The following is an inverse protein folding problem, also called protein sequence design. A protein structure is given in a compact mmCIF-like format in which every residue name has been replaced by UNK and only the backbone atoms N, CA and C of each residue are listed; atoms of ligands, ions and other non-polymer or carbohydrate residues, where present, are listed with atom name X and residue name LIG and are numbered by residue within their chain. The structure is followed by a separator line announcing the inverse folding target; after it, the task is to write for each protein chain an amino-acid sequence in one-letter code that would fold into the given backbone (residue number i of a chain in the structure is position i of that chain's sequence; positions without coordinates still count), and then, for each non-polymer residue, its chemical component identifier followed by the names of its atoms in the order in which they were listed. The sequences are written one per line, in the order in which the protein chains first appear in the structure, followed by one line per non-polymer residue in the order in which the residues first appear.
data_IF_820714943327
#
_entry.id   IF_820714943327
#
_cell.length_a   1.000
_cell.length_b   1.000
_cell.length_c   1.000
_cell.angle_alpha   90.00
_cell.angle_beta   90.00
_cell.angle_gamma   90.00
#
_symmetry.space_group_name_H-M   'P 1'
#
loop_
_entity.id
_entity.type
_entity.pdbx_description
1 polymer ?
#
# COMPACT_ATOMS: atom_id res chain seq x y z
N UNK A 1 82.07 63.74 27.06
CA UNK A 1 80.94 63.63 25.88
C UNK A 1 79.91 63.59 26.01
N UNK A 2 79.23 64.80 25.81
CA UNK A 2 77.75 64.98 25.71
C UNK A 2 76.76 64.33 25.40
N UNK A 3 75.49 64.12 26.28
CA UNK A 3 74.19 63.35 26.28
C UNK A 3 73.16 64.44 25.48
N UNK A 4 73.23 64.25 24.44
CA UNK A 4 72.02 65.11 23.75
C UNK A 4 70.43 64.82 24.31
N UNK A 5 69.93 65.08 25.31
CA UNK A 5 68.29 64.65 25.66
C UNK A 5 67.61 65.78 24.98
N UNK A 6 66.93 64.75 23.64
CA UNK A 6 66.28 65.17 23.12
C UNK A 6 64.89 66.12 23.70
N UNK A 7 64.45 67.02 24.34
CA UNK A 7 63.37 67.59 24.90
C UNK A 7 62.27 67.22 23.54
N UNK A 8 61.53 66.16 24.35
CA UNK A 8 59.93 66.56 23.30
C UNK A 8 59.01 67.83 23.38
N UNK A 9 58.74 68.02 22.93
CA UNK A 9 57.80 69.78 22.42
C UNK A 9 56.33 69.05 22.74
N UNK A 10 55.58 70.06 23.58
CA UNK A 10 54.32 69.83 23.74
C UNK A 10 53.61 69.35 22.46
N UNK A 11 53.92 70.33 21.26
CA UNK A 11 53.12 70.78 20.19
C UNK A 11 53.04 68.78 19.47
N UNK A 12 54.26 68.02 19.32
CA UNK A 12 54.13 66.57 18.85
C UNK A 12 52.89 65.62 19.75
N UNK A 13 52.72 66.04 20.78
CA UNK A 13 52.28 65.10 22.05
C UNK A 13 50.54 65.32 21.29
N UNK A 14 50.14 66.93 20.99
CA UNK A 14 49.11 67.25 20.91
C UNK A 14 49.08 66.49 19.22
N UNK A 15 49.68 66.85 18.21
CA UNK A 15 49.55 65.82 16.94
C UNK A 15 49.38 64.46 16.92
N UNK A 16 50.23 63.93 17.64
CA UNK A 16 49.57 62.56 17.61
C UNK A 16 48.30 61.89 18.44
N UNK A 17 48.02 62.39 19.74
CA UNK A 17 46.92 62.37 19.51
C UNK A 17 45.66 62.67 18.85
N UNK A 18 45.43 63.56 18.25
CA UNK A 18 44.51 64.04 17.03
C UNK A 18 44.60 62.95 15.98
N UNK A 19 45.97 62.58 15.39
CA UNK A 19 45.72 61.21 14.71
C UNK A 19 45.59 59.90 14.76
N UNK A 20 45.55 59.82 16.51
CA UNK A 20 44.97 58.48 16.84
C UNK A 20 43.53 58.47 17.25
N UNK A 21 43.41 59.71 17.26
CA UNK A 21 41.23 60.13 17.24
C UNK A 21 41.10 60.04 16.03
N UNK A 22 42.03 60.41 14.95
CA UNK A 22 41.18 60.05 13.40
C UNK A 22 41.35 58.64 13.16
N UNK A 23 42.43 58.15 13.13
CA UNK A 23 42.53 56.66 13.41
C UNK A 23 41.26 56.08 14.09
N UNK A 24 40.53 56.12 15.08
CA UNK A 24 39.99 55.41 15.88
C UNK A 24 38.42 55.73 15.06
N UNK A 25 38.30 57.08 14.68
CA UNK A 25 37.39 57.05 13.95
C UNK A 25 37.06 56.67 12.67
N UNK A 26 37.93 56.59 12.29
CA UNK A 26 37.97 55.42 11.02
C UNK A 26 37.78 54.06 11.16
N UNK A 27 38.36 53.52 11.79
CA UNK A 27 38.17 52.15 12.57
C UNK A 27 36.82 51.48 13.13
N UNK A 28 36.30 53.14 13.55
CA UNK A 28 35.07 52.59 14.05
C UNK A 28 33.73 52.60 13.17
N UNK A 29 34.41 53.34 12.02
CA UNK A 29 33.44 53.78 10.39
C UNK A 29 33.46 52.09 9.69
N UNK A 30 34.74 52.26 9.69
CA UNK A 30 34.99 50.69 8.72
C UNK A 30 34.20 49.52 9.33
N UNK A 31 33.79 49.83 11.20
CA UNK A 31 32.59 48.37 11.60
C UNK A 31 31.39 48.95 11.60
N UNK A 32 31.39 49.98 11.53
CA UNK A 32 30.06 50.37 11.29
C UNK A 32 29.31 50.12 10.18
N UNK A 33 30.03 50.78 8.80
CA UNK A 33 29.98 50.00 7.21
C UNK A 33 30.26 48.38 7.54
N UNK A 34 30.92 47.72 8.04
CA UNK A 34 30.52 45.94 7.74
C UNK A 34 29.37 45.67 8.57
N UNK A 35 29.12 46.06 9.93
CA UNK A 35 28.32 45.67 10.59
C UNK A 35 26.61 46.13 9.68
N UNK A 36 26.57 47.25 8.67
CA UNK A 36 25.33 47.70 8.14
C UNK A 36 25.24 46.80 6.80
N UNK A 37 26.54 46.41 6.07
CA UNK A 37 26.47 45.80 5.24
C UNK A 37 25.64 43.89 4.98
N UNK A 38 26.33 43.62 6.59
CA UNK A 38 26.05 42.53 6.96
C UNK A 38 24.64 42.39 7.53
N UNK A 39 23.62 43.62 7.97
CA UNK A 39 22.82 43.70 8.74
C UNK A 39 21.62 43.80 7.05
N UNK A 40 21.99 44.07 5.80
CA UNK A 40 21.21 44.33 4.92
C UNK A 40 21.27 43.35 4.41
N UNK A 41 22.35 42.65 4.00
CA UNK A 41 22.83 41.07 3.66
C UNK A 41 21.24 40.12 4.12
N UNK A 42 21.22 39.70 5.53
CA UNK A 42 20.55 39.33 6.20
C UNK A 42 19.05 39.65 6.28
N UNK A 43 18.81 40.74 6.00
CA UNK A 43 17.54 41.37 5.64
C UNK A 43 17.08 41.15 4.19
N UNK A 44 18.26 40.79 3.41
CA UNK A 44 17.50 40.18 1.97
C UNK A 44 17.38 39.39 2.31
N UNK A 45 17.86 38.00 3.09
CA UNK A 45 18.11 36.95 2.79
C UNK A 45 16.77 36.09 3.83
N UNK A 46 16.19 37.42 4.96
CA UNK A 46 15.25 37.09 5.55
C UNK A 46 13.55 37.37 4.54
N UNK A 47 13.61 38.24 3.37
CA UNK A 47 12.78 38.13 3.10
C UNK A 47 12.59 37.12 1.65
N UNK A 48 14.01 36.30 1.38
CA UNK A 48 13.87 35.23 0.37
C UNK A 48 13.46 33.89 0.82
N UNK A 49 13.46 34.20 2.04
CA UNK A 49 13.34 32.85 2.68
C UNK A 49 11.32 32.66 3.33
N UNK A 50 11.35 33.97 3.20
CA UNK A 50 9.96 34.56 3.94
C UNK A 50 8.78 34.23 2.34
N UNK A 51 9.13 34.74 1.02
CA UNK A 51 8.62 34.03 0.36
C UNK A 51 8.52 32.37 -0.39
N UNK A 52 10.01 32.02 -0.04
CA UNK A 52 9.95 30.49 -0.39
C UNK A 52 9.42 30.06 0.54
N UNK A 53 9.43 30.08 1.94
CA UNK A 53 8.16 29.52 2.98
C UNK A 53 6.93 29.19 2.73
N UNK A 54 6.43 30.56 1.75
CA UNK A 54 5.25 31.21 1.79
C UNK A 54 4.26 30.21 0.67
N UNK A 55 5.76 29.79 -0.70
CA UNK A 55 5.49 29.14 -1.60
C UNK A 55 5.31 27.49 -1.83
N UNK A 56 6.03 27.25 -0.48
CA UNK A 56 5.90 25.88 0.04
C UNK A 56 5.30 25.08 0.67
N UNK A 57 4.59 25.90 1.20
CA UNK A 57 3.38 26.00 2.48
C UNK A 57 2.72 25.88 1.45
N UNK A 58 1.94 26.66 0.53
CA UNK A 58 0.90 26.74 -0.57
C UNK A 58 1.06 25.28 -1.21
N UNK A 59 2.17 24.78 -1.84
CA UNK A 59 2.77 24.02 -2.34
C UNK A 59 1.98 22.46 -1.49
N UNK A 60 2.71 22.30 -0.36
CA UNK A 60 2.56 21.62 0.71
C UNK A 60 0.90 21.44 0.91
N UNK A 61 0.04 22.17 1.32
CA UNK A 61 -1.55 22.42 1.50
C UNK A 61 -2.26 21.81 0.16
N UNK A 62 -1.88 21.97 -0.99
CA UNK A 62 -2.56 21.42 -2.00
C UNK A 62 -1.98 19.69 -2.30
N UNK A 63 -0.66 19.70 -2.42
CA UNK A 63 -0.18 18.31 -2.15
C UNK A 63 -1.37 17.71 -1.16
N UNK A 64 -1.51 18.09 0.22
CA UNK A 64 -2.38 17.17 1.70
C UNK A 64 -3.73 17.12 0.70
N UNK A 65 -4.25 18.03 -0.06
CA UNK A 65 -5.88 17.99 -0.54
C UNK A 65 -5.80 16.97 -1.61
N UNK A 66 -4.98 16.70 -2.62
CA UNK A 66 -4.71 15.55 -3.31
C UNK A 66 -4.72 14.40 -2.78
N UNK A 67 -3.50 14.39 -1.87
CA UNK A 67 -3.68 12.96 -1.01
C UNK A 67 -4.99 12.65 0.10
N UNK A 68 -5.58 13.36 0.52
CA UNK A 68 -6.73 12.91 1.02
C UNK A 68 -7.51 13.07 -0.15
N UNK A 69 -8.03 13.71 -1.17
CA UNK A 69 -8.39 12.63 -2.29
C UNK A 69 -8.55 11.66 -3.24
N UNK A 70 -7.05 11.53 -3.27
CA UNK A 70 -6.61 10.04 -3.75
C UNK A 70 -6.70 9.39 -2.71
N UNK A 71 -6.86 9.11 -1.41
CA UNK A 71 -6.99 8.57 -0.16
C UNK A 71 -8.75 8.18 -0.09
N UNK A 72 -9.55 8.62 -0.42
CA UNK A 72 -11.05 8.76 -0.32
C UNK A 72 -11.12 8.17 -1.38
N UNK A 73 -10.33 8.08 -2.49
CA UNK A 73 -10.76 7.26 -3.80
C UNK A 73 -10.74 5.85 -4.19
N UNK A 74 -8.91 5.66 -3.11
CA UNK A 74 -8.99 4.40 -2.72
C UNK A 74 -9.56 3.42 -1.81
N UNK A 75 -10.13 4.26 -0.42
CA UNK A 75 -11.29 3.56 0.07
C UNK A 75 -12.29 3.16 -0.75
N UNK A 76 -12.92 4.30 -1.48
CA UNK A 76 -14.11 4.16 -2.52
C UNK A 76 -14.01 3.21 -3.45
N UNK A 77 -13.02 2.49 -3.68
CA UNK A 77 -12.31 1.52 -4.24
C UNK A 77 -12.09 0.09 -3.96
N UNK A 78 -11.14 0.49 -2.54
CA UNK A 78 -10.95 -0.87 -2.11
C UNK A 78 -13.01 -1.43 -1.55
N UNK A 79 -14.10 -0.50 -1.73
CA UNK A 79 -14.84 -0.62 -1.09
C UNK A 79 -15.90 -1.83 -1.79
N UNK A 80 -15.62 -1.87 -2.95
CA UNK A 80 -16.78 -2.68 -4.09
C UNK A 80 -16.22 -4.08 -3.79
N UNK A 81 -14.95 -4.48 -3.25
CA UNK A 81 -14.83 -6.00 -2.70
C UNK A 81 -15.07 -6.97 -2.38
N UNK A 82 -16.31 -5.70 -1.26
CA UNK A 82 -16.72 -6.67 0.14
C UNK A 82 -18.20 -6.87 -0.36
N UNK A 83 -18.80 -6.88 -1.24
CA UNK A 83 -20.06 -7.29 -1.91
C UNK A 83 -20.51 -7.36 -2.91
N UNK A 84 -18.71 -7.88 -3.56
CA UNK A 84 -19.29 -8.67 -4.51
C UNK A 84 -18.53 -10.32 -3.96
N UNK A 85 -20.08 -10.81 -4.62
CA UNK A 85 -19.83 -12.47 -3.74
C UNK A 85 -18.43 -13.15 -4.51
N UNK A 86 -17.64 -13.46 -3.93
CA UNK A 86 -16.33 -13.28 -4.63
C UNK A 86 -16.11 -14.25 -5.58
N UNK A 87 -15.32 -13.94 -6.60
CA UNK A 87 -16.29 -14.78 -8.19
C UNK A 87 -15.36 -16.37 -7.61
N UNK A 88 -14.56 -16.36 -7.17
CA UNK A 88 -13.56 -17.71 -6.50
C UNK A 88 -15.09 -18.11 -6.00
N UNK A 89 -15.92 -17.92 -4.93
CA UNK A 89 -16.45 -18.14 -4.07
C UNK A 89 -17.83 -19.14 -4.59
N UNK A 90 -18.36 -18.13 -5.62
CA UNK A 90 -19.18 -18.43 -6.92
C UNK A 90 -19.06 -19.93 -7.83
N UNK A 91 -17.69 -20.02 -8.01
CA UNK A 91 -16.87 -21.02 -8.49
C UNK A 91 -16.57 -22.26 -8.11
N UNK A 92 -17.00 -21.77 -6.44
CA UNK A 92 -16.10 -22.78 -5.68
C UNK A 92 -17.80 -23.32 -5.50
N UNK A 93 -18.83 -22.84 -5.42
CA UNK A 93 -19.87 -23.18 -5.00
C UNK A 93 -21.23 -24.48 -6.02
N UNK A 94 -20.67 -23.86 -7.40
CA UNK A 94 -20.60 -24.59 -8.39
C UNK A 94 -19.96 -25.93 -8.50
N UNK A 95 -18.62 -25.49 -8.49
CA UNK A 95 -17.54 -27.05 -8.72
C UNK A 95 -18.58 -27.89 -7.44
N UNK A 96 -18.67 -27.49 -5.75
CA UNK A 96 -19.41 -28.28 -5.02
C UNK A 96 -20.65 -28.95 -5.67
N UNK A 97 -21.41 -28.53 -6.24
CA UNK A 97 -22.90 -28.31 -6.51
C UNK A 97 -22.24 -29.57 -7.83
N UNK A 98 -21.44 -29.13 -8.81
CA UNK A 98 -21.50 -30.39 -10.12
C UNK A 98 -20.78 -31.55 -9.16
N UNK A 99 -19.54 -31.67 -8.51
CA UNK A 99 -19.27 -32.69 -7.47
C UNK A 99 -20.26 -33.21 -6.93
N UNK A 100 -21.01 -32.72 -6.16
CA UNK A 100 -22.03 -33.46 -5.85
C UNK A 100 -23.31 -34.41 -6.70
N UNK A 101 -23.41 -33.78 -7.90
CA UNK A 101 -24.25 -34.54 -8.64
C UNK A 101 -23.45 -35.49 -9.32
N UNK A 102 -22.13 -35.54 -9.39
CA UNK A 102 -21.77 -36.43 -10.34
C UNK A 102 -20.91 -37.85 -9.19
N UNK A 103 -21.46 -37.26 -7.70
CA UNK A 103 -21.06 -38.65 -6.39
C UNK A 103 -22.00 -39.57 -6.30
N UNK A 104 -21.84 -40.80 -6.77
CA UNK A 104 -22.56 -41.75 -6.11
C UNK A 104 -23.90 -41.29 -4.78
N UNK A 105 -24.97 -41.42 -5.18
CA UNK A 105 -26.06 -41.00 -3.66
C UNK A 105 -26.35 -42.31 -2.86
N UNK A 106 -25.23 -43.50 -2.68
CA UNK A 106 -25.59 -44.56 -2.30
C UNK A 106 -24.07 -44.37 -0.75
N UNK A 107 -23.15 -43.84 -1.09
CA UNK A 107 -21.78 -43.93 -1.07
C UNK A 107 -21.32 -42.49 -0.54
N UNK A 108 -21.86 -41.80 -1.09
CA UNK A 108 -21.38 -40.22 -0.95
C UNK A 108 -19.82 -40.25 -1.42
N UNK A 109 -19.16 -40.99 -2.14
CA UNK A 109 -17.61 -40.99 -2.05
C UNK A 109 -17.10 -41.28 -3.45
N UNK A 110 -17.96 -42.00 -4.22
CA UNK A 110 -17.21 -42.70 -5.75
C UNK A 110 -18.45 -41.43 -6.72
N UNK A 111 -17.70 -41.55 -8.25
CA UNK A 111 -18.26 -41.49 -9.14
C UNK A 111 -19.59 -42.25 -9.49
N UNK A 112 -20.11 -41.62 -10.08
CA UNK A 112 -21.04 -42.28 -10.75
C UNK A 112 -20.40 -43.17 -11.77
N UNK A 113 -20.92 -44.44 -11.91
CA UNK A 113 -20.32 -45.53 -13.36
C UNK A 113 -21.16 -46.56 -13.57
N UNK A 114 -22.58 -46.46 -12.94
CA UNK A 114 -23.27 -48.05 -13.40
C UNK A 114 -24.62 -47.24 -13.33
N UNK A 115 -25.31 -48.06 -14.54
CA UNK A 115 -26.77 -47.39 -14.62
C UNK A 115 -27.69 -48.58 -14.80
N UNK A 116 -28.51 -48.86 -13.99
CA UNK A 116 -29.73 -49.45 -13.76
C UNK A 116 -30.75 -49.35 -14.80
N UNK A 117 -30.81 -50.39 -15.86
CA UNK A 117 -31.72 -50.41 -16.84
C UNK A 117 -32.66 -50.59 -17.49
N UNK A 118 -33.63 -50.67 -15.78
CA UNK A 118 -35.26 -51.15 -15.83
C UNK A 118 -35.52 -49.94 -15.54
N UNK A 119 -34.81 -48.65 -14.79
CA UNK A 119 -35.21 -47.30 -14.22
C UNK A 119 -34.44 -46.57 -14.41
N UNK A 120 -33.17 -46.32 -15.27
CA UNK A 120 -32.17 -45.82 -15.39
C UNK A 120 -32.21 -44.84 -14.41
N UNK A 121 -31.64 -45.54 -13.03
CA UNK A 121 -30.83 -44.69 -11.93
C UNK A 121 -29.81 -45.09 -12.19
N UNK A 122 -28.91 -44.01 -11.93
CA UNK A 122 -27.26 -44.10 -11.71
C UNK A 122 -26.45 -43.91 -10.47
N UNK A 123 -26.01 -45.03 -10.08
CA UNK A 123 -24.65 -45.03 -9.27
C UNK A 123 -23.22 -45.21 -9.36
N UNK A 124 -22.39 -45.85 -8.16
CA UNK A 124 -21.37 -46.57 -8.56
C UNK A 124 -21.38 -47.84 -8.96
N UNK A 125 -20.94 -48.26 -9.51
CA UNK A 125 -20.62 -49.63 -9.84
C UNK A 125 -20.84 -50.98 -8.70
N UNK A 126 -19.43 -50.46 -7.61
CA UNK A 126 -19.66 -51.10 -6.88
C UNK A 126 -21.02 -51.27 -5.60
N UNK A 127 -21.38 -50.35 -5.78
CA UNK A 127 -22.82 -50.29 -4.77
C UNK A 127 -23.74 -51.03 -5.60
N UNK A 128 -23.49 -50.86 -6.80
CA UNK A 128 -24.67 -51.73 -7.60
C UNK A 128 -24.17 -53.18 -7.37
N UNK A 129 -23.07 -53.72 -7.68
CA UNK A 129 -22.50 -54.63 -7.91
C UNK A 129 -22.33 -55.39 -6.15
N UNK A 130 -22.40 -54.72 -5.21
CA UNK A 130 -22.62 -55.49 -3.84
C UNK A 130 -23.94 -55.71 -3.68
N UNK A 131 -24.78 -54.84 -3.90
CA UNK A 131 -26.48 -55.19 -3.77
C UNK A 131 -26.89 -56.27 -4.51
N UNK A 132 -26.31 -56.33 -5.46
CA UNK A 132 -26.82 -57.87 -6.47
C UNK A 132 -26.11 -59.00 -6.05
N UNK A 133 -24.85 -58.79 -5.23
CA UNK A 133 -24.31 -60.27 -4.66
C UNK A 133 -25.23 -60.24 -3.18
N UNK A 134 -25.38 -59.97 -3.16
CA UNK A 134 -25.79 -59.47 -1.49
C UNK A 134 -27.26 -60.04 -1.39
N UNK A 135 -27.67 -60.37 -2.52
CA UNK A 135 -28.96 -60.59 -3.32
C UNK A 135 -30.10 -59.18 -2.76
N UNK A 136 -29.87 -58.08 -2.48
CA UNK A 136 -30.77 -56.64 -2.32
C UNK A 136 -30.31 -56.02 -3.55
N UNK A 137 -31.75 -57.20 -4.63
CA UNK A 137 -31.57 -56.47 -6.00
C UNK A 137 -32.42 -55.96 -6.17
N UNK A 138 -32.76 -54.14 -5.02
CA UNK A 138 -33.77 -53.84 -5.66
C UNK A 138 -32.73 -51.74 -5.61
N UNK A 139 -33.45 -50.97 -6.71
CA UNK A 139 -33.15 -50.37 -6.86
C UNK A 139 -32.89 -48.91 -5.60
N UNK A 140 -32.06 -48.45 -5.38
CA UNK A 140 -32.20 -47.44 -4.38
C UNK A 140 -32.66 -46.41 -4.06
N UNK A 141 -32.56 -46.14 -5.09
CA UNK A 141 -33.76 -44.72 -5.38
C UNK A 141 -35.27 -44.92 -5.61
N UNK A 142 -35.70 -46.06 -6.54
CA UNK A 142 -37.23 -45.93 -6.52
C UNK A 142 -37.63 -47.10 -6.21
N UNK A 143 -36.57 -48.18 -5.33
CA UNK A 143 -36.74 -49.57 -4.99
C UNK A 143 -37.59 -50.78 -6.12
N UNK A 144 -36.99 -50.36 -7.38
CA UNK A 144 -37.28 -51.54 -8.95
C UNK A 144 -36.78 -52.41 -8.49
N UNK A 145 -37.41 -53.64 -9.01
CA UNK A 145 -36.04 -55.15 -8.93
C UNK A 145 -35.32 -54.81 -10.21
N UNK A 146 -33.97 -55.60 -9.92
CA UNK A 146 -33.26 -55.50 -10.97
C UNK A 146 -32.36 -56.62 -11.01
N UNK A 147 -32.19 -57.74 -11.90
CA UNK A 147 -31.60 -58.78 -12.19
C UNK A 147 -30.05 -58.27 -13.06
N UNK A 148 -29.42 -59.69 -13.22
CA UNK A 148 -28.16 -59.69 -13.69
C UNK A 148 -27.14 -59.27 -15.14
N UNK A 149 -28.85 -58.69 -15.86
CA UNK A 149 -28.62 -57.94 -16.94
C UNK A 149 -29.19 -56.72 -16.92
N UNK A 150 -29.51 -56.22 -15.84
CA UNK A 150 -30.16 -54.77 -15.54
C UNK A 150 -29.18 -53.65 -15.17
N UNK A 151 -27.99 -53.60 -15.06
CA UNK A 151 -26.88 -52.62 -14.64
C UNK A 151 -25.42 -53.02 -15.74
N UNK A 152 -25.27 -51.73 -15.84
CA UNK A 152 -23.93 -51.75 -16.97
C UNK A 152 -23.18 -50.80 -16.69
N UNK A 153 -22.15 -51.00 -16.68
CA UNK A 153 -21.12 -49.79 -16.35
C UNK A 153 -21.19 -48.66 -17.66
N UNK A 154 -21.01 -47.71 -17.05
CA UNK A 154 -21.40 -46.02 -18.26
C UNK A 154 -19.91 -45.05 -17.87
N UNK A 155 -19.37 -44.58 -18.76
CA UNK A 155 -18.66 -43.79 -18.19
C UNK A 155 -19.12 -42.01 -18.72
N UNK A 156 -18.95 -41.57 -18.04
CA UNK A 156 -19.22 -40.41 -17.40
C UNK A 156 -17.95 -39.03 -17.34
N UNK A 157 -17.93 -38.31 -18.40
CA UNK A 157 -16.69 -37.91 -18.62
C UNK A 157 -16.11 -36.62 -17.51
#
# INVERSE_FOLDING_TARGET
MWLTSVTHSPFTASLAKAQESAQLSEEIRAQLDGVQQKLNSVREEVIENSITREKESFNSRRAQEDISKLRRKLEKAKKPAENIPNCDEILNEEIKDYKARLTCPCCNSRVKDAVLTKCFHVFCFECVKTRYDTRQRKCPKCNAAFGANDFHRIYIG
#
